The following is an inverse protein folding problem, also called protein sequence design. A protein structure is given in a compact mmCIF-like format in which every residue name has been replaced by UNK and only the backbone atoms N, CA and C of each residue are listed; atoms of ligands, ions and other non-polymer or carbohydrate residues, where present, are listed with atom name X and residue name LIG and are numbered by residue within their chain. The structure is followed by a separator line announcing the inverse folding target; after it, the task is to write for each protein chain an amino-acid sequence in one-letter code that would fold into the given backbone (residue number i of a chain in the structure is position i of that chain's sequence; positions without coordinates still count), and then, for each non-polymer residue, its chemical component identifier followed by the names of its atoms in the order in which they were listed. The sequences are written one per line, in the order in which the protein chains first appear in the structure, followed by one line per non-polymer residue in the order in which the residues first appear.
data_IF_464434448079
#
_entry.id   IF_464434448079
#
_cell.length_a   1.000
_cell.length_b   1.000
_cell.length_c   1.000
_cell.angle_alpha   90.00
_cell.angle_beta   90.00
_cell.angle_gamma   90.00
#
_symmetry.space_group_name_H-M   'P 1'
#
loop_
_entity.id
_entity.type
_entity.pdbx_description
1 polymer ?
#
# COMPACT_ATOMS: atom_id res chain seq x y z
N UNK A 1 -2.54 13.81 -5.62
CA UNK A 1 -3.03 13.06 -5.15
C UNK A 1 -3.95 11.97 -6.15
N UNK A 2 -3.25 11.29 -6.84
CA UNK A 2 -3.99 10.59 -7.73
C UNK A 2 -3.72 9.43 -8.59
N UNK A 3 -4.21 8.51 -9.10
CA UNK A 3 -3.74 7.44 -10.12
C UNK A 3 -4.07 7.65 -11.28
N UNK A 4 -3.02 7.55 -12.34
CA UNK A 4 -3.10 7.40 -13.50
C UNK A 4 -3.69 6.21 -14.02
N UNK A 5 -4.53 6.05 -14.91
CA UNK A 5 -5.34 4.74 -15.25
C UNK A 5 -5.20 4.65 -16.87
N UNK A 6 -4.35 3.75 -17.04
CA UNK A 6 -3.70 2.79 -18.41
C UNK A 6 -4.44 1.40 -18.89
N UNK A 7 -4.76 1.56 -20.19
CA UNK A 7 -4.94 0.32 -20.62
C UNK A 7 -3.78 -1.05 -20.65
N UNK A 8 -4.61 -2.21 -19.28
CA UNK A 8 -3.56 -3.32 -19.69
C UNK A 8 -3.26 -3.90 -20.61
N UNK A 9 -4.35 -4.18 -21.94
CA UNK A 9 -3.78 -4.66 -23.19
C UNK A 9 -2.82 -3.23 -23.81
N UNK A 10 -2.53 -2.15 -23.83
CA UNK A 10 -2.06 -1.10 -24.32
C UNK A 10 -0.61 -1.46 -23.68
N UNK A 11 -0.75 -1.57 -22.59
CA UNK A 11 0.61 -1.59 -21.84
C UNK A 11 1.30 -2.48 -22.00
N UNK A 12 0.93 -3.51 -22.02
CA UNK A 12 1.35 -5.69 -22.75
C UNK A 12 2.01 -4.94 -23.77
N UNK A 13 1.13 -4.55 -25.00
CA UNK A 13 1.55 -4.45 -26.19
C UNK A 13 2.70 -3.22 -26.88
N UNK A 14 3.11 -2.30 -25.67
CA UNK A 14 3.55 -1.26 -26.21
C UNK A 14 5.33 -1.71 -25.86
N UNK A 15 6.31 -1.69 -27.04
CA UNK A 15 7.64 -1.68 -26.84
C UNK A 15 8.47 -1.01 -25.60
N UNK A 16 7.89 0.42 -25.39
CA UNK A 16 8.40 1.14 -24.34
C UNK A 16 7.29 2.32 -23.78
N UNK A 17 7.28 3.33 -23.22
CA UNK A 17 6.50 4.02 -22.09
C UNK A 17 6.11 4.91 -23.27
N UNK A 18 6.65 5.37 -24.06
CA UNK A 18 6.18 6.30 -25.25
C UNK A 18 4.72 6.02 -25.71
N UNK A 19 4.58 4.93 -26.04
CA UNK A 19 3.58 4.34 -26.45
C UNK A 19 2.20 4.31 -25.67
N UNK A 20 2.05 4.50 -24.39
CA UNK A 20 1.30 4.46 -23.45
C UNK A 20 0.51 5.76 -23.36
N UNK A 21 -0.94 5.85 -23.73
CA UNK A 21 -1.84 7.14 -23.50
C UNK A 21 -2.72 6.51 -21.99
N UNK A 22 -2.45 8.19 -21.58
CA UNK A 22 -3.35 7.91 -19.99
C UNK A 22 -4.70 7.72 -20.25
N UNK A 23 -5.02 6.81 -19.72
CA UNK A 23 -7.00 7.19 -20.15
C UNK A 23 -7.58 8.21 -19.57
N UNK A 24 -6.79 8.60 -17.90
CA UNK A 24 -7.26 9.99 -16.82
C UNK A 24 -6.59 9.43 -15.82
N UNK A 25 -7.43 10.22 -14.49
CA UNK A 25 -6.71 10.28 -13.68
C UNK A 25 -7.62 9.49 -12.44
N UNK A 26 -7.90 8.73 -11.28
CA UNK A 26 -8.50 8.74 -10.32
C UNK A 26 -8.68 9.11 -9.00
N UNK A 27 -8.73 10.68 -8.23
CA UNK A 27 -7.90 11.26 -7.52
C UNK A 27 -8.75 10.43 -6.13
N UNK A 28 -7.68 10.73 -5.50
CA UNK A 28 -7.69 9.84 -4.04
C UNK A 28 -7.25 11.25 -3.09
N UNK A 29 -7.97 12.11 -3.34
CA UNK A 29 -8.30 13.49 -2.00
C UNK A 29 -10.27 13.92 -1.78
N UNK A 30 -10.06 14.61 -0.30
CA UNK A 30 -11.46 15.01 -0.57
C UNK A 30 -11.34 16.19 -1.89
N UNK A 31 -13.05 16.51 -1.91
CA UNK A 31 -13.69 17.11 -2.89
C UNK A 31 -13.10 18.84 -2.67
N UNK A 32 -12.93 19.37 -1.17
CA UNK A 32 -12.30 20.78 -0.35
C UNK A 32 -10.62 20.16 -0.57
N UNK A 33 -10.16 19.02 -0.72
CA UNK A 33 -8.11 19.21 -1.33
C UNK A 33 -7.82 19.11 0.56
N UNK A 34 -8.70 19.38 1.37
CA UNK A 34 -8.03 19.53 2.86
C UNK A 34 -7.85 18.11 3.45
N UNK A 35 -8.10 16.55 2.76
CA UNK A 35 -7.37 15.46 3.28
C UNK A 35 -7.59 14.59 1.55
N UNK A 36 -6.27 13.88 1.72
CA UNK A 36 -5.73 12.99 0.85
C UNK A 36 -4.60 11.96 1.28
N UNK A 37 -4.31 10.93 0.27
CA UNK A 37 -3.23 10.25 0.50
C UNK A 37 -2.53 10.21 -0.55
N UNK A 38 -0.98 10.40 0.23
CA UNK A 38 0.32 10.47 -0.81
C UNK A 38 0.15 8.80 -1.10
N UNK A 39 -0.20 8.70 -2.04
CA UNK A 39 -0.35 7.36 -2.47
C UNK A 39 1.67 6.97 -2.83
N UNK A 40 2.07 6.09 -2.18
CA UNK A 40 3.18 5.46 -2.50
C UNK A 40 3.09 4.00 -3.02
N UNK A 41 1.98 3.30 -2.55
CA UNK A 41 1.74 1.59 -3.28
C UNK A 41 0.17 1.58 -3.51
N UNK A 42 -0.43 0.62 -4.07
CA UNK A 42 -1.23 0.17 -4.56
C UNK A 42 -1.33 -1.47 -4.75
N UNK A 43 -2.63 -1.88 -4.20
CA UNK A 43 -3.18 -3.65 -4.49
C UNK A 43 -4.03 -3.57 -4.23
N UNK A 44 -4.76 -4.76 -4.14
CA UNK A 44 -6.15 -5.21 -3.66
C UNK A 44 -6.25 -6.13 -2.71
N UNK A 45 -7.04 -5.97 -2.14
CA UNK A 45 -7.96 -6.32 -0.76
C UNK A 45 -9.29 -6.68 -0.83
N UNK A 46 -9.91 -8.08 -0.89
CA UNK A 46 -11.12 -8.48 -1.33
C UNK A 46 -11.79 -7.97 -2.23
N UNK A 47 -12.64 -7.04 -2.50
CA UNK A 47 -12.84 -6.55 -3.76
C UNK A 47 -13.07 -5.11 -3.84
N UNK A 48 -11.45 -4.74 -3.52
CA UNK A 48 -11.35 -3.31 -3.54
C UNK A 48 -9.75 -3.00 -4.19
N UNK A 49 -9.71 -1.70 -4.71
CA UNK A 49 -8.23 -1.53 -4.67
C UNK A 49 -7.86 -0.61 -3.33
N UNK A 50 -7.09 -0.95 -2.73
CA UNK A 50 -6.07 -0.36 -1.84
C UNK A 50 -5.17 0.78 -1.98
N UNK A 51 -5.26 2.27 -1.88
CA UNK A 51 -3.89 2.96 -1.68
C UNK A 51 -3.65 3.66 -0.83
N UNK A 52 -2.09 3.03 -0.34
CA UNK A 52 -1.51 3.62 1.06
C UNK A 52 -0.56 4.26 0.84
N UNK A 53 0.01 4.95 2.40
CA UNK A 53 0.73 6.14 2.19
C UNK A 53 2.52 5.58 3.07
N UNK A 54 3.58 6.56 2.23
CA UNK A 54 4.66 6.12 2.92
C UNK A 54 4.78 7.56 3.93
N UNK A 55 5.07 7.29 4.92
CA UNK A 55 5.32 8.16 6.20
C UNK A 55 6.96 8.57 6.37
N UNK A 56 7.41 9.23 6.75
CA UNK A 56 8.51 9.73 7.19
C UNK A 56 8.63 11.28 7.47
N UNK A 57 9.03 11.62 8.64
CA UNK A 57 9.18 12.44 9.75
C UNK A 57 9.35 13.81 8.79
N UNK A 58 10.72 14.11 8.37
CA UNK A 58 11.40 15.00 7.24
C UNK A 58 10.98 15.31 6.20
N UNK A 59 10.77 13.88 5.59
CA UNK A 59 10.95 14.24 3.59
C UNK A 59 9.74 13.71 3.57
N UNK A 60 8.58 12.91 4.38
CA UNK A 60 7.29 12.41 3.58
C UNK A 60 6.43 12.64 4.87
N UNK A 61 5.72 13.48 5.09
CA UNK A 61 5.05 13.85 5.98
C UNK A 61 3.17 13.80 5.74
N UNK A 62 2.86 13.12 6.17
CA UNK A 62 1.13 12.89 5.74
C UNK A 62 0.42 13.76 6.72
N UNK A 63 -1.04 14.33 6.60
CA UNK A 63 -1.67 14.95 7.40
C UNK A 63 -1.45 14.39 9.20
N UNK A 64 -1.52 15.64 9.59
CA UNK A 64 -1.21 15.14 11.26
C UNK A 64 -2.94 13.91 11.84
N UNK A 65 -4.12 14.50 10.85
CA UNK A 65 -5.36 13.68 11.17
C UNK A 65 -5.16 12.48 10.90
N UNK A 66 -4.24 11.90 10.29
CA UNK A 66 -3.37 10.09 10.00
C UNK A 66 -3.00 9.61 10.92
N UNK A 67 -2.07 10.47 11.88
CA UNK A 67 -1.51 9.95 12.98
C UNK A 67 -2.74 9.30 13.88
N UNK A 68 -2.13 8.02 14.68
CA UNK A 68 -3.46 7.67 15.45
C UNK A 68 -2.64 6.56 16.36
N UNK A 69 -2.41 6.74 17.81
CA UNK A 69 -2.12 6.01 18.91
C UNK A 69 -2.84 4.58 18.81
N UNK A 70 -2.46 3.44 18.60
CA UNK A 70 -3.23 2.54 18.22
C UNK A 70 -3.62 1.31 19.94
N UNK A 71 -4.19 0.58 20.00
CA UNK A 71 -4.93 -0.14 21.23
C UNK A 71 -3.25 -0.54 21.33
N UNK A 72 -2.51 -1.06 20.84
CA UNK A 72 -1.31 -1.85 21.73
C UNK A 72 -0.67 -0.33 22.27
N UNK A 73 -0.58 0.75 22.16
CA UNK A 73 0.25 2.07 22.74
C UNK A 73 1.22 2.51 21.43
N UNK A 74 1.10 2.06 20.58
CA UNK A 74 2.32 2.32 19.36
C UNK A 74 1.25 3.66 18.84
N UNK A 75 2.11 4.68 18.15
CA UNK A 75 1.63 5.59 16.84
C UNK A 75 1.62 4.74 15.65
N UNK A 76 0.91 4.66 14.80
CA UNK A 76 0.51 4.73 13.30
C UNK A 76 0.81 6.31 12.61
N UNK A 77 1.39 6.17 11.80
CA UNK A 77 1.94 7.78 11.10
C UNK A 77 1.38 7.83 9.51
N UNK A 78 0.65 6.64 9.40
CA UNK A 78 0.33 6.53 7.88
C UNK A 78 -1.35 6.06 7.82
N UNK A 79 -1.89 5.88 6.71
CA UNK A 79 -3.35 5.62 5.98
C UNK A 79 -3.28 4.95 5.17
N UNK A 80 -3.98 3.88 4.20
CA UNK A 80 -4.45 3.40 3.26
C UNK A 80 -5.95 3.28 3.33
N UNK A 81 -6.18 3.81 2.38
CA UNK A 81 -7.85 3.63 1.87
C UNK A 81 -8.32 2.60 0.88
N UNK A 82 -9.38 2.21 0.93
CA UNK A 82 -10.22 0.50 0.17
C UNK A 82 -11.17 1.50 -1.24
N UNK A 83 -10.79 1.05 -1.80
CA UNK A 83 -11.91 1.69 -3.14
C UNK A 83 -12.72 0.45 -3.65
N UNK A 84 -13.94 0.30 -3.24
CA UNK A 84 -14.14 -0.96 -3.97
C UNK A 84 -14.59 -0.97 -5.36
N UNK A 85 -14.22 -2.20 -5.83
CA UNK A 85 -14.47 -1.85 -7.34
C UNK A 85 -16.10 -2.19 -7.91
N UNK A 86 -16.35 -1.24 -9.00
CA UNK A 86 -17.83 -0.92 -9.64
C UNK A 86 -18.72 -2.30 -10.30
N UNK A 87 -19.78 -2.28 -9.72
CA UNK A 87 -20.55 -3.78 -10.26
C UNK A 87 -20.62 -3.19 -11.74
N UNK A 88 -20.97 -1.93 -12.12
CA UNK A 88 -21.19 -1.16 -13.46
C UNK A 88 -23.00 -0.96 -13.36
N UNK A 89 -23.27 -0.71 -12.32
CA UNK A 89 -24.50 -0.57 -11.57
C UNK A 89 -24.71 1.22 -11.69
N UNK A 90 -23.52 1.50 -11.49
CA UNK A 90 -23.53 3.08 -10.85
C UNK A 90 -23.50 4.06 -11.80
N UNK A 91 -23.63 4.89 -11.68
CA UNK A 91 -23.40 6.49 -12.44
C UNK A 91 -22.16 7.19 -12.68
N UNK A 92 -21.95 7.91 -13.55
CA UNK A 92 -20.90 8.66 -13.41
C UNK A 92 -20.21 9.50 -12.71
N UNK A 93 -21.41 9.80 -11.59
CA UNK A 93 -20.76 10.61 -10.38
C UNK A 93 -20.02 9.47 -9.40
N UNK A 94 -20.57 8.42 -9.30
CA UNK A 94 -20.32 7.06 -8.21
C UNK A 94 -19.21 5.98 -8.51
N UNK A 95 -19.02 6.08 -9.74
CA UNK A 95 -17.65 5.59 -10.08
C UNK A 95 -17.01 6.24 -11.42
N UNK A 96 -16.02 5.48 -11.32
CA UNK A 96 -14.94 6.00 -12.60
C UNK A 96 -13.88 5.11 -12.34
N UNK A 97 -13.43 4.52 -14.28
CA UNK A 97 -11.96 3.43 -13.78
C UNK A 97 -12.57 1.98 -13.65
N UNK A 98 -13.76 1.86 -13.29
CA UNK A 98 -14.17 0.61 -12.53
C UNK A 98 -14.08 0.34 -11.40
N UNK A 99 -13.81 1.85 -10.85
CA UNK A 99 -13.97 2.11 -9.07
C UNK A 99 -14.82 2.85 -8.66
N UNK A 100 -15.67 2.48 -7.17
CA UNK A 100 -16.28 3.30 -6.71
C UNK A 100 -15.65 4.60 -6.29
N UNK A 101 -16.26 5.91 -6.11
CA UNK A 101 -15.26 7.31 -6.06
C UNK A 101 -15.78 7.01 -4.13
N UNK A 102 -16.40 7.04 -3.79
CA UNK A 102 -16.60 6.44 -2.35
C UNK A 102 -15.55 5.51 -1.49
N UNK A 103 -14.66 5.74 -1.06
CA UNK A 103 -14.19 4.46 0.08
C UNK A 103 -15.08 3.86 1.30
N UNK A 104 -14.67 2.58 1.41
CA UNK A 104 -15.32 1.61 2.21
C UNK A 104 -14.23 1.13 3.25
N UNK A 105 -13.58 1.28 3.42
CA UNK A 105 -12.80 1.39 4.92
C UNK A 105 -11.25 2.22 4.83
N UNK A 106 -10.76 2.44 5.82
CA UNK A 106 -9.62 2.67 6.29
C UNK A 106 -8.63 2.14 7.04
N UNK A 107 -7.43 1.82 6.62
CA UNK A 107 -6.52 1.48 7.27
C UNK A 107 -5.08 2.27 7.59
N UNK A 108 -4.97 2.20 8.91
CA UNK A 108 -4.18 2.68 10.32
C UNK A 108 -2.82 1.80 9.59
N UNK A 109 -1.36 1.94 9.88
CA UNK A 109 -0.45 1.61 9.38
C UNK A 109 0.95 2.12 9.88
N UNK A 110 2.01 1.52 10.37
CA UNK A 110 3.35 1.93 10.62
C UNK A 110 3.59 3.11 9.54
N UNK A 111 4.88 3.84 9.68
CA UNK A 111 5.39 4.35 8.54
C UNK A 111 6.10 3.50 7.83
N UNK A 112 6.64 3.90 6.96
CA UNK A 112 7.88 3.60 5.62
C UNK A 112 7.27 1.78 4.91
N UNK A 113 6.08 2.08 4.34
CA UNK A 113 5.68 1.14 3.91
C UNK A 113 5.43 1.70 2.39
N UNK A 114 6.03 0.65 1.87
CA UNK A 114 6.38 1.09 0.42
C UNK A 114 5.61 -0.16 -0.46
N UNK A 115 5.52 -1.22 -0.25
CA UNK A 115 4.27 -1.97 -0.67
C UNK A 115 3.04 -2.97 0.45
N UNK A 116 2.70 -3.84 -0.27
CA UNK A 116 1.20 -4.06 0.14
C UNK A 116 0.84 -5.49 0.01
N UNK A 117 0.65 -6.11 0.24
CA UNK A 117 -0.93 -7.51 -0.11
C UNK A 117 -1.61 -8.13 0.70
N UNK A 118 -2.97 -8.33 0.41
CA UNK A 118 -3.86 -9.10 1.13
C UNK A 118 -4.56 -10.64 1.23
N UNK A 119 -4.54 -11.20 1.63
CA UNK A 119 -4.23 -12.73 1.49
C UNK A 119 -4.58 -13.82 2.37
N UNK A 120 -5.65 -14.71 2.53
CA UNK A 120 -6.56 -15.09 3.36
C UNK A 120 -6.29 -14.65 5.03
N UNK A 121 -7.07 -13.93 5.03
CA UNK A 121 -6.82 -13.12 6.47
C UNK A 121 -5.81 -12.54 7.00
N UNK A 122 -4.92 -11.93 5.84
CA UNK A 122 -3.56 -11.64 6.70
C UNK A 122 -3.44 -10.23 5.81
N UNK A 123 -2.32 -9.55 6.38
CA UNK A 123 -2.04 -8.09 5.72
C UNK A 123 -0.42 -8.43 5.80
N UNK A 124 0.35 -8.47 4.67
CA UNK A 124 1.54 -7.88 4.58
C UNK A 124 2.45 -7.25 4.06
N UNK A 125 3.12 -6.40 4.86
CA UNK A 125 3.71 -4.65 4.15
C UNK A 125 5.21 -5.15 4.56
N UNK A 126 5.63 -4.12 3.31
CA UNK A 126 7.09 -3.86 3.24
C UNK A 126 7.07 -2.59 3.65
N UNK A 127 8.41 -2.84 4.99
CA UNK A 127 8.78 -1.55 5.13
C UNK A 127 10.32 -1.66 4.94
N UNK A 128 10.59 0.37 4.34
CA UNK A 128 12.06 0.12 4.31
C UNK A 128 12.72 1.84 4.31
N UNK A 129 13.76 2.00 4.09
CA UNK A 129 14.90 3.09 4.06
C UNK A 129 15.69 3.26 3.97
N UNK A 130 16.11 3.58 2.92
CA UNK A 130 17.51 3.82 2.71
C UNK A 130 18.65 2.62 3.00
N UNK A 131 19.99 2.42 3.34
CA UNK A 131 20.67 1.42 3.20
C UNK A 131 20.11 0.19 4.68
N UNK A 132 19.64 0.10 5.72
CA UNK A 132 18.75 -0.34 6.57
C UNK A 132 18.24 -1.69 6.23
N UNK A 133 17.99 -2.73 6.97
CA UNK A 133 17.79 -3.59 6.69
C UNK A 133 16.35 -3.22 6.67
N UNK A 134 15.08 -4.17 5.59
CA UNK A 134 14.05 -4.05 5.52
C UNK A 134 13.66 -4.82 6.05
N UNK A 135 12.17 -4.92 6.72
CA UNK A 135 11.04 -5.99 6.81
C UNK A 135 9.89 -6.13 6.27
N UNK A 136 9.65 -7.36 5.88
CA UNK A 136 8.12 -7.96 6.05
C UNK A 136 7.70 -8.02 7.08
N UNK A 137 6.39 -7.30 7.69
CA UNK A 137 5.90 -7.27 8.89
C UNK A 137 4.05 -8.33 8.65
N UNK A 138 4.02 -8.99 8.77
CA UNK A 138 2.82 -9.94 8.52
C UNK A 138 2.11 -9.74 10.48
N UNK A 139 0.06 -9.28 9.81
CA UNK A 139 -0.86 -9.02 10.77
C UNK A 139 -1.90 -9.69 10.13
N UNK A 140 -2.21 -9.86 11.64
CA UNK A 140 -3.90 -10.92 11.26
C UNK A 140 -4.90 -10.02 11.33
N UNK A 141 -5.57 -10.08 10.31
CA UNK A 141 -6.79 -8.63 9.73
C UNK A 141 -8.14 -9.07 10.78
N UNK A 142 -8.58 -10.16 11.27
CA UNK A 142 -9.27 -10.49 12.22
C UNK A 142 -9.12 -9.84 13.47
N UNK A 143 -7.57 -9.48 13.69
CA UNK A 143 -7.64 -8.51 15.12
C UNK A 143 -7.15 -7.04 14.70
N UNK A 144 -6.83 -6.98 13.49
CA UNK A 144 -6.72 -5.50 13.14
C UNK A 144 -8.62 -4.53 12.85
N UNK A 145 -9.14 -5.27 12.65
CA UNK A 145 -10.71 -4.25 13.14
C UNK A 145 -10.76 -3.60 14.29
N UNK A 146 -10.89 -2.83 14.86
CA UNK A 146 -10.85 -2.02 15.52
C UNK A 146 -12.13 -2.04 16.42
N UNK A 147 -13.22 -1.82 15.08
CA UNK A 147 -14.51 -1.50 15.98
C UNK A 147 -14.98 -0.03 16.00
N UNK A 148 -13.58 0.61 15.80
CA UNK A 148 -14.34 2.14 15.38
C UNK A 148 -14.31 2.82 14.22
N UNK A 149 -14.39 4.15 13.75
CA UNK A 149 -14.34 4.64 12.61
C UNK A 149 -13.81 5.61 12.65
N UNK A 150 -13.06 6.18 11.23
CA UNK A 150 -12.32 7.88 10.75
C UNK A 150 -13.37 8.24 9.80
N UNK A 151 -13.03 10.05 9.82
CA UNK A 151 -13.19 10.44 8.96
C UNK A 151 -12.43 10.68 8.41
N UNK A 152 -12.53 10.28 6.73
CA UNK A 152 -11.13 9.96 5.58
C UNK A 152 -11.89 10.22 4.33
N UNK A 153 -10.89 11.38 3.41
CA UNK A 153 -12.03 11.31 2.19
C UNK A 153 -13.19 12.08 2.22
N UNK A 154 -13.54 12.94 3.41
CA UNK A 154 -15.12 13.26 3.48
C UNK A 154 -16.00 12.46 4.00
N UNK A 155 -15.92 11.18 4.06
CA UNK A 155 -16.17 10.00 4.50
C UNK A 155 -16.22 9.47 5.55
N UNK A 156 -17.35 8.82 6.42
CA UNK A 156 -17.35 8.36 7.70
C UNK A 156 -17.17 6.54 7.73
N UNK A 157 -15.54 5.93 7.53
CA UNK A 157 -15.19 4.91 7.37
C UNK A 157 -14.54 3.81 8.36
N UNK A 158 -14.69 2.29 8.25
CA UNK A 158 -14.23 1.17 9.24
C UNK A 158 -12.87 1.58 9.58
N UNK A 159 -12.69 1.33 10.82
CA UNK A 159 -10.79 1.16 10.88
C UNK A 159 -10.41 0.02 11.04
N UNK A 160 -9.13 -0.34 9.98
CA UNK A 160 -8.58 -1.18 10.79
C UNK A 160 -7.06 -0.53 11.08
N UNK A 161 -6.95 -0.84 12.01
CA UNK A 161 -5.35 -1.08 12.79
C UNK A 161 -4.47 -1.83 12.48
N UNK A 162 -2.48 -1.93 11.70
CA UNK A 162 -1.95 -2.45 11.73
C UNK A 162 -0.80 -2.48 12.71
N UNK A 163 -0.94 -3.03 14.10
CA UNK A 163 -0.49 -2.87 15.17
C UNK A 163 -0.07 -4.11 16.07
N UNK A 164 0.72 -3.81 17.06
CA UNK A 164 1.68 -4.91 17.79
C UNK A 164 0.37 -6.06 18.16
N UNK A 165 -0.57 -5.55 18.56
CA UNK A 165 -2.02 -6.72 18.88
C UNK A 165 -2.44 -7.56 17.70
N UNK A 166 -1.96 -7.13 16.85
CA UNK A 166 -2.76 -8.03 14.98
C UNK A 166 -1.11 -8.56 14.67
N UNK A 167 0.27 -8.15 14.99
CA UNK A 167 1.62 -8.42 14.59
C UNK A 167 1.63 -10.08 14.88
N UNK A 168 1.65 -10.61 13.79
CA UNK A 168 2.12 -12.59 13.82
C UNK A 168 3.35 -12.72 13.33
N UNK A 169 4.30 -11.57 12.51
CA UNK A 169 5.59 -12.39 12.06
C UNK A 169 6.28 -10.98 11.61
N UNK A 170 7.28 -10.92 12.21
CA UNK A 170 8.30 -10.06 11.50
C UNK A 170 9.51 -10.66 10.65
N UNK A 171 9.65 -10.40 9.53
CA UNK A 171 10.75 -10.95 8.53
C UNK A 171 11.74 -10.12 8.36
N UNK A 172 13.05 -9.93 8.58
CA UNK A 172 14.13 -9.00 8.29
C UNK A 172 14.79 -9.84 6.78
N UNK A 173 14.67 -8.79 5.92
CA UNK A 173 15.06 -9.01 4.56
C UNK A 173 15.93 -8.42 4.27
N UNK A 174 16.43 -8.06 2.91
CA UNK A 174 17.43 -7.29 2.24
C UNK A 174 17.07 -5.81 2.06
N UNK A 175 17.75 -4.55 2.14
CA UNK A 175 17.51 -3.07 2.15
C UNK A 175 17.07 -2.71 0.78
N UNK A 176 16.16 -1.29 1.22
CA UNK A 176 15.70 -0.77 0.31
C UNK A 176 14.37 -1.74 -0.74
N UNK A 177 13.47 -2.63 0.21
CA UNK A 177 12.39 -3.30 -0.19
C UNK A 177 11.49 -2.12 -1.03
N UNK A 178 10.62 -2.57 -2.07
CA UNK A 178 9.90 -1.99 -2.96
C UNK A 178 8.19 -2.45 -2.86
N UNK A 179 8.22 -2.52 -3.66
CA UNK A 179 7.00 -3.41 -3.88
C UNK A 179 6.78 -4.88 -3.25
N UNK A 180 5.98 -5.92 -3.04
CA UNK A 180 5.45 -6.80 -2.87
C UNK A 180 4.21 -7.49 -3.79
N UNK A 181 3.99 -8.53 -3.76
CA UNK A 181 3.39 -9.43 -4.32
C UNK A 181 3.26 -10.93 -3.77
N UNK A 182 2.10 -11.54 -3.75
CA UNK A 182 1.91 -12.67 -3.66
C UNK A 182 1.31 -13.45 -5.00
N UNK A 183 2.48 -14.27 -5.54
CA UNK A 183 1.83 -15.33 -6.42
C UNK A 183 1.98 -17.08 -5.88
N UNK A 184 0.90 -17.62 -6.51
CA UNK A 184 1.34 -19.16 -6.49
C UNK A 184 1.98 -19.28 -4.69
N UNK A 185 1.87 -18.64 -3.86
CA UNK A 185 1.98 -18.79 -2.31
C UNK A 185 3.18 -18.08 -1.77
N UNK A 186 3.91 -17.72 -3.07
CA UNK A 186 5.46 -17.05 -3.06
C UNK A 186 5.35 -15.71 -3.01
N UNK A 187 5.92 -14.68 -1.91
CA UNK A 187 6.09 -13.34 -2.16
C UNK A 187 7.18 -13.23 -3.19
N UNK A 188 7.08 -12.29 -3.47
CA UNK A 188 7.71 -11.26 -4.67
C UNK A 188 8.25 -10.56 -3.85
N UNK A 189 9.41 -10.09 -3.83
CA UNK A 189 9.62 -8.54 -3.24
C UNK A 189 10.62 -8.29 -3.82
N UNK A 190 10.73 -6.57 -4.57
CA UNK A 190 11.32 -6.05 -5.55
C UNK A 190 12.02 -5.11 -4.59
N UNK A 191 13.38 -5.22 -4.88
CA UNK A 191 14.50 -4.10 -4.48
C UNK A 191 15.13 -3.12 -5.19
N UNK A 192 14.69 -1.82 -5.11
CA UNK A 192 15.31 -0.80 -5.14
C UNK A 192 16.93 -0.28 -5.47
N UNK A 193 17.46 -0.75 -4.45
CA UNK A 193 19.01 -1.80 -4.64
C UNK A 193 19.63 -2.39 -6.05
N UNK A 194 18.25 -3.16 -6.26
CA UNK A 194 19.02 -3.68 -7.55
C UNK A 194 19.11 -2.86 -8.94
N UNK A 195 19.03 -1.50 -8.60
CA UNK A 195 19.26 -0.11 -9.82
C UNK A 195 20.25 -0.08 -10.00
N UNK A 196 20.91 0.63 -10.86
CA UNK A 196 22.54 0.78 -10.85
C UNK A 196 22.61 1.98 -10.50
N UNK A 197 21.60 2.82 -10.30
CA UNK A 197 21.93 4.27 -9.61
C UNK A 197 22.47 4.05 -7.67
N UNK A 198 22.03 2.79 -7.65
CA UNK A 198 23.26 2.04 -6.15
C UNK A 198 24.49 1.38 -6.22
N UNK A 199 24.76 1.51 -7.50
CA UNK A 199 26.58 0.64 -7.85
C UNK A 199 27.28 0.51 -6.66
N UNK A 200 27.26 1.64 -5.87
CA UNK A 200 28.43 1.36 -4.58
C UNK A 200 27.86 1.23 -3.17
N UNK A 201 26.46 0.95 -3.02
CA UNK A 201 25.84 0.21 -1.87
C UNK A 201 25.47 -0.90 -1.84
N UNK A 202 26.05 -1.86 -2.82
CA UNK A 202 25.52 -3.23 -2.92
C UNK A 202 26.25 -4.07 -2.44
N UNK A 203 27.09 -4.07 -1.06
CA UNK A 203 27.24 -5.02 0.05
C UNK A 203 26.07 -5.86 0.99
N UNK A 204 24.84 -5.01 0.89
CA UNK A 204 23.93 -5.95 1.19
C UNK A 204 22.63 -5.86 0.13
N UNK A 205 22.77 -4.79 -0.71
CA UNK A 205 21.70 -4.72 -1.68
C UNK A 205 21.08 -5.85 -2.81
N UNK A 206 19.91 -6.33 -2.69
CA UNK A 206 19.46 -7.29 -3.79
C UNK A 206 19.90 -6.95 -5.33
N UNK A 207 20.29 -7.56 -6.11
CA UNK A 207 20.34 -7.54 -7.71
C UNK A 207 19.14 -7.86 -8.36
N UNK A 208 18.12 -8.15 -7.52
CA UNK A 208 16.96 -9.56 -7.94
C UNK A 208 15.75 -8.66 -7.21
N UNK A 209 14.59 -9.13 -8.11
CA UNK A 209 13.28 -9.69 -7.75
C UNK A 209 13.44 -11.18 -6.94
N UNK A 210 13.09 -11.26 -5.87
CA UNK A 210 13.04 -12.34 -4.65
C UNK A 210 11.66 -12.81 -4.53
N UNK A 211 11.66 -14.45 -5.03
CA UNK A 211 10.20 -15.17 -4.26
C UNK A 211 11.04 -16.21 -3.24
N UNK A 212 10.13 -16.25 -2.38
CA UNK A 212 10.04 -16.77 -0.69
C UNK A 212 8.99 -16.70 -0.59
N UNK A 213 8.84 -18.28 0.46
CA UNK A 213 7.88 -18.57 0.91
C UNK A 213 8.24 -18.40 2.37
N UNK A 214 6.97 -17.29 3.21
CA UNK A 214 7.34 -16.69 4.17
C UNK A 214 6.78 -17.91 5.24
N UNK A 215 6.01 -19.05 4.73
CA UNK A 215 6.20 -20.01 6.15
C UNK A 215 6.81 -20.75 6.10
N UNK A 216 8.00 -20.68 5.23
CA UNK A 216 9.48 -21.50 5.70
C UNK A 216 10.70 -20.53 6.46
N UNK A 217 10.15 -19.24 6.36
CA UNK A 217 11.13 -18.08 6.67
C UNK A 217 10.90 -18.05 8.86
N UNK A 218 10.81 -18.90 9.34
CA UNK A 218 10.25 -18.85 10.60
C UNK A 218 11.82 -19.51 11.52
#
# INVERSE_FOLDING_TARGET
HCLYVYSYAEALAAEDESGLECKGTFLIESEDKSDYIGVAFVTVWDNALVAGEFYREQNYPTPDTHKRVTASGETNYAMAVCYPFADGTEGENEAAFGLKKQPSAAISMPGLVQGAYFENGKAVISTSYAVAFSHLYEYDLSKSATGDKVTLMGAELPLYSLDNGSLTADYKIAPMSEEIVLVDGKTYVMCESASDKYKFGKFTGAKWCYATDLTKMG
#
